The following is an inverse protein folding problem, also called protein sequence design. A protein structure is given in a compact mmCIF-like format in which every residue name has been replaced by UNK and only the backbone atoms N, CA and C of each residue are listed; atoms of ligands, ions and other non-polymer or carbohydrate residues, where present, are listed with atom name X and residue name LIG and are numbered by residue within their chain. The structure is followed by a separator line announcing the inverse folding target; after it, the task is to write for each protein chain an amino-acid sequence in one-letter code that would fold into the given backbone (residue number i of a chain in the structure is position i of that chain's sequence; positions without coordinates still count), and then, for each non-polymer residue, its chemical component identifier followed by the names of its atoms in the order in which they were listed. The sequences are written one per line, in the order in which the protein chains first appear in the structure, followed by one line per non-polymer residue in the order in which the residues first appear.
data_IF_751753522678
#
_entry.id   IF_751753522678
#
_cell.length_a   1.000
_cell.length_b   1.000
_cell.length_c   1.000
_cell.angle_alpha   90.00
_cell.angle_beta   90.00
_cell.angle_gamma   90.00
#
_symmetry.space_group_name_H-M   'P 1'
#
loop_
_entity.id
_entity.type
_entity.pdbx_description
1 polymer ?
#
# COMPACT_ATOMS: atom_id res chain seq x y z
N UNK A 1 -9.05 22.93 -29.29
CA UNK A 1 -10.20 22.34 -28.56
C UNK A 1 -10.27 21.75 -27.29
N UNK A 2 -10.75 22.72 -25.86
CA UNK A 2 -10.61 22.34 -24.96
C UNK A 2 -11.12 20.89 -24.84
N UNK A 3 -10.34 20.34 -23.51
CA UNK A 3 -10.37 18.86 -23.46
C UNK A 3 -12.02 18.63 -22.71
N UNK A 4 -12.71 18.50 -22.80
CA UNK A 4 -14.24 17.84 -22.31
C UNK A 4 -14.06 17.23 -20.82
N UNK A 5 -14.08 17.29 -19.78
CA UNK A 5 -13.99 16.84 -18.97
C UNK A 5 -15.28 15.68 -19.05
N UNK A 6 -14.99 14.63 -17.85
CA UNK A 6 -16.17 13.56 -17.85
C UNK A 6 -17.24 13.85 -17.10
N UNK A 7 -17.81 15.21 -16.60
CA UNK A 7 -18.66 15.47 -16.19
C UNK A 7 -19.45 16.08 -17.37
N UNK A 8 -18.74 17.06 -18.03
CA UNK A 8 -19.44 17.45 -19.31
C UNK A 8 -19.57 16.72 -20.12
N UNK A 9 -18.89 15.03 -20.41
CA UNK A 9 -19.21 13.99 -21.38
C UNK A 9 -20.70 13.31 -20.40
N UNK A 10 -20.93 13.21 -18.90
CA UNK A 10 -21.60 12.48 -19.06
C UNK A 10 -22.80 13.68 -18.53
N UNK A 11 -22.63 14.60 -18.58
CA UNK A 11 -24.02 15.65 -18.55
C UNK A 11 -24.76 15.95 -20.24
N UNK A 12 -24.00 16.01 -21.32
CA UNK A 12 -24.22 15.14 -22.59
C UNK A 12 -24.90 13.48 -22.86
N UNK A 13 -24.71 13.05 -22.02
CA UNK A 13 -25.05 11.59 -22.02
C UNK A 13 -26.63 11.88 -21.28
N UNK A 14 -26.63 12.66 -20.19
CA UNK A 14 -28.10 12.42 -19.60
C UNK A 14 -28.63 13.67 -20.36
N UNK A 15 -28.54 13.82 -21.62
CA UNK A 15 -29.60 14.48 -22.61
C UNK A 15 -29.80 13.48 -23.81
N UNK A 16 -29.14 12.80 -23.77
CA UNK A 16 -29.46 11.63 -24.66
C UNK A 16 -29.74 10.68 -24.46
N UNK A 17 -29.82 10.15 -22.85
CA UNK A 17 -30.36 8.36 -22.09
C UNK A 17 -31.57 9.46 -21.59
N UNK A 18 -32.76 9.39 -22.10
CA UNK A 18 -33.90 9.54 -21.22
C UNK A 18 -34.12 7.65 -21.01
N UNK A 19 -35.09 7.62 -19.80
CA UNK A 19 -35.02 6.16 -19.09
C UNK A 19 -36.69 6.16 -19.25
N UNK A 20 -36.59 5.97 -20.98
CA UNK A 20 -37.55 5.41 -21.07
C UNK A 20 -38.04 4.06 -21.81
N UNK A 21 -37.06 3.40 -20.51
CA UNK A 21 -37.51 1.51 -20.45
C UNK A 21 -38.86 1.21 -20.55
N UNK A 22 -39.50 0.90 -21.03
CA UNK A 22 -40.68 0.09 -20.89
C UNK A 22 -40.81 -0.71 -19.64
N UNK A 23 -41.98 -0.73 -19.20
CA UNK A 23 -41.95 -2.12 -17.96
C UNK A 23 -41.78 -3.55 -18.06
N UNK A 24 -41.96 -4.09 -19.20
CA UNK A 24 -41.39 -5.52 -20.24
C UNK A 24 -40.06 -5.05 -19.90
N UNK A 25 -39.21 -3.93 -20.28
CA UNK A 25 -37.29 -3.75 -20.28
C UNK A 25 -37.09 -4.63 -18.98
N UNK A 26 -37.73 -3.68 -18.25
CA UNK A 26 -37.32 -3.71 -16.70
C UNK A 26 -37.91 -5.15 -16.09
N UNK A 27 -38.54 -5.83 -16.54
CA UNK A 27 -39.01 -7.45 -15.95
C UNK A 27 -38.38 -8.26 -16.74
N UNK A 28 -37.68 -7.79 -17.91
CA UNK A 28 -37.01 -8.41 -18.79
C UNK A 28 -35.45 -8.82 -18.06
N UNK A 29 -34.88 -7.81 -17.71
CA UNK A 29 -33.51 -7.13 -17.24
C UNK A 29 -33.59 -8.24 -15.93
N UNK A 30 -34.48 -7.60 -15.10
CA UNK A 30 -34.63 -8.51 -13.97
C UNK A 30 -34.34 -9.35 -13.64
N UNK A 31 -35.52 -10.67 -14.51
CA UNK A 31 -35.54 -11.82 -15.54
C UNK A 31 -34.15 -12.37 -15.31
N UNK A 32 -33.32 -11.53 -16.37
CA UNK A 32 -31.74 -12.24 -16.92
C UNK A 32 -31.18 -12.30 -15.69
N UNK A 33 -30.97 -10.81 -15.02
CA UNK A 33 -30.10 -10.54 -14.22
C UNK A 33 -30.69 -11.91 -12.54
N UNK A 34 -31.74 -12.37 -12.27
CA UNK A 34 -31.89 -13.57 -11.51
C UNK A 34 -31.22 -14.53 -12.08
N UNK A 35 -31.52 -14.94 -13.16
CA UNK A 35 -30.84 -16.31 -13.49
C UNK A 35 -29.48 -16.49 -14.03
N UNK A 36 -29.21 -15.23 -14.42
CA UNK A 36 -27.52 -14.93 -14.06
C UNK A 36 -26.95 -15.69 -12.83
N UNK A 37 -27.33 -14.94 -11.84
CA UNK A 37 -27.09 -15.00 -9.90
C UNK A 37 -27.50 -16.65 -9.67
N UNK A 38 -28.77 -16.27 -9.86
CA UNK A 38 -29.12 -17.67 -8.82
C UNK A 38 -29.43 -19.39 -9.96
N UNK A 39 -28.77 -19.20 -10.98
CA UNK A 39 -29.14 -19.65 -12.20
C UNK A 39 -30.90 -20.69 -12.38
N UNK A 40 -31.23 -21.37 -13.04
CA UNK A 40 -32.41 -21.81 -13.27
C UNK A 40 -32.97 -22.76 -12.65
N UNK A 41 -33.79 -22.18 -11.39
CA UNK A 41 -34.38 -22.76 -10.56
C UNK A 41 -35.75 -23.85 -10.55
N UNK A 42 -36.42 -23.02 -11.72
CA UNK A 42 -37.56 -23.12 -12.04
C UNK A 42 -37.81 -24.62 -13.55
N UNK A 43 -38.43 -25.32 -13.30
CA UNK A 43 -38.59 -26.17 -14.49
C UNK A 43 -38.42 -25.46 -15.95
N UNK A 44 -37.91 -26.30 -16.68
CA UNK A 44 -37.70 -26.05 -18.51
C UNK A 44 -39.39 -24.82 -18.97
N UNK A 45 -40.22 -25.64 -18.53
CA UNK A 45 -41.65 -25.00 -19.23
C UNK A 45 -41.87 -24.25 -18.39
N UNK A 46 -41.50 -23.55 -17.24
CA UNK A 46 -41.52 -22.31 -16.52
C UNK A 46 -40.45 -21.18 -17.08
N UNK A 47 -38.73 -21.88 -17.46
CA UNK A 47 -38.06 -21.02 -18.17
C UNK A 47 -38.88 -20.75 -19.18
N UNK A 48 -38.96 -21.46 -20.58
CA UNK A 48 -39.74 -20.91 -21.67
C UNK A 48 -41.24 -20.08 -21.44
N UNK A 49 -41.67 -20.26 -20.66
CA UNK A 49 -43.03 -19.68 -19.96
C UNK A 49 -42.75 -18.02 -20.48
N UNK A 50 -41.34 -17.88 -19.38
CA UNK A 50 -40.64 -16.52 -18.43
C UNK A 50 -39.93 -15.98 -20.30
N UNK A 51 -39.25 -16.63 -21.18
CA UNK A 51 -38.18 -16.44 -22.05
C UNK A 51 -40.40 -15.80 -23.32
N UNK A 52 -40.68 -16.67 -23.50
CA UNK A 52 -41.51 -15.74 -24.55
C UNK A 52 -42.33 -14.63 -23.76
N UNK A 53 -42.63 -14.15 -22.27
CA UNK A 53 -43.57 -13.94 -21.85
C UNK A 53 -42.73 -12.33 -22.33
N UNK A 54 -41.45 -12.28 -21.43
CA UNK A 54 -39.84 -11.08 -21.62
C UNK A 54 -39.70 -11.05 -22.94
N UNK A 55 -40.09 -11.54 -24.06
CA UNK A 55 -39.35 -11.09 -25.28
C UNK A 55 -37.84 -11.13 -25.22
N UNK A 56 -37.28 -12.11 -24.88
CA UNK A 56 -36.07 -12.93 -25.04
C UNK A 56 -35.65 -13.04 -25.92
N UNK A 57 -34.77 -12.56 -26.57
CA UNK A 57 -34.39 -13.13 -28.10
C UNK A 57 -33.36 -14.19 -28.12
N UNK A 58 -32.69 -14.68 -27.20
CA UNK A 58 -32.27 -15.72 -26.68
C UNK A 58 -32.57 -17.36 -27.11
N UNK A 59 -31.95 -18.21 -28.07
CA UNK A 59 -32.28 -19.28 -28.19
C UNK A 59 -31.36 -20.31 -26.81
N UNK A 60 -32.89 -21.14 -26.60
CA UNK A 60 -32.06 -22.02 -25.31
C UNK A 60 -31.34 -23.26 -25.59
N UNK A 61 -31.45 -23.42 -27.25
CA UNK A 61 -30.40 -24.53 -27.37
C UNK A 61 -28.86 -24.22 -28.53
N UNK A 62 -28.92 -22.87 -28.73
CA UNK A 62 -27.57 -22.65 -29.23
C UNK A 62 -26.89 -22.73 -28.06
N UNK A 63 -25.46 -22.40 -28.77
CA UNK A 63 -23.98 -21.86 -27.80
C UNK A 63 -24.50 -20.57 -27.33
N UNK A 64 -24.48 -20.00 -25.92
CA UNK A 64 -24.58 -18.83 -25.48
C UNK A 64 -23.14 -18.32 -25.29
N UNK A 65 -22.71 -17.14 -25.44
CA UNK A 65 -21.78 -16.58 -25.14
C UNK A 65 -22.19 -15.48 -24.41
N UNK A 66 -21.11 -15.25 -23.39
CA UNK A 66 -20.98 -14.07 -22.58
C UNK A 66 -19.75 -13.03 -22.23
N UNK A 67 -20.09 -12.01 -23.03
CA UNK A 67 -19.16 -10.33 -22.32
C UNK A 67 -19.49 -10.29 -21.45
N UNK A 68 -18.60 -10.26 -20.43
CA UNK A 68 -18.34 -9.20 -19.45
C UNK A 68 -17.50 -8.29 -19.57
N UNK A 69 -18.09 -6.96 -19.87
CA UNK A 69 -17.48 -5.69 -19.96
C UNK A 69 -17.50 -5.04 -18.47
N UNK A 70 -16.01 -5.21 -18.14
CA UNK A 70 -15.85 -4.06 -16.49
C UNK A 70 -15.12 -3.25 -16.92
N UNK A 71 -15.77 -1.89 -16.05
CA UNK A 71 -15.09 -1.07 -15.98
C UNK A 71 -13.98 -1.04 -15.06
N UNK A 72 -12.92 -0.12 -15.56
CA UNK A 72 -11.36 0.17 -15.51
C UNK A 72 -11.36 0.82 -14.52
N UNK A 73 -10.63 1.36 -13.39
CA UNK A 73 -10.38 2.22 -12.74
C UNK A 73 -11.94 2.31 -11.65
N UNK A 74 -12.97 1.06 -11.70
CA UNK A 74 -14.12 1.33 -11.07
C UNK A 74 -14.43 2.32 -9.78
N UNK A 75 -13.39 1.73 -8.89
CA UNK A 75 -13.33 2.16 -7.27
C UNK A 75 -12.97 3.63 -7.68
N UNK A 76 -12.15 4.16 -8.31
CA UNK A 76 -11.40 5.54 -8.35
C UNK A 76 -12.91 6.29 -9.22
N UNK A 77 -13.62 6.22 -10.05
CA UNK A 77 -14.52 6.68 -10.53
C UNK A 77 -15.75 7.04 -9.27
N UNK A 78 -16.18 5.82 -8.65
CA UNK A 78 -16.57 5.83 -7.45
C UNK A 78 -16.47 7.02 -6.63
N UNK A 79 -15.11 7.38 -6.15
CA UNK A 79 -14.58 8.26 -5.16
C UNK A 79 -15.00 9.94 -5.99
N UNK A 80 -14.66 10.23 -7.36
CA UNK A 80 -15.17 11.26 -8.25
C UNK A 80 -16.60 11.78 -8.40
N UNK A 81 -17.40 10.72 -8.85
CA UNK A 81 -18.72 10.54 -9.50
C UNK A 81 -19.71 10.06 -8.60
N UNK A 82 -21.14 10.55 -8.48
CA UNK A 82 -21.96 9.84 -7.46
C UNK A 82 -22.47 8.59 -8.59
N UNK A 83 -23.37 8.03 -7.92
CA UNK A 83 -23.93 6.80 -8.48
C UNK A 83 -24.74 6.75 -9.27
N UNK A 84 -25.67 8.23 -9.33
CA UNK A 84 -26.10 8.15 -10.34
C UNK A 84 -25.54 8.19 -11.89
N UNK A 85 -24.54 9.38 -11.61
CA UNK A 85 -23.72 9.48 -13.25
C UNK A 85 -23.38 8.14 -13.46
N UNK A 86 -22.38 6.96 -12.55
CA UNK A 86 -21.99 5.89 -12.83
C UNK A 86 -23.10 5.06 -13.74
N UNK A 87 -24.31 4.98 -13.04
CA UNK A 87 -25.39 4.61 -13.67
C UNK A 87 -25.75 5.22 -15.59
N UNK A 88 -25.54 5.97 -15.61
CA UNK A 88 -25.34 6.73 -16.79
C UNK A 88 -24.48 6.14 -17.58
N UNK A 89 -23.02 5.79 -17.19
CA UNK A 89 -21.96 5.67 -18.07
C UNK A 89 -22.44 4.18 -18.41
N UNK A 90 -22.69 3.31 -17.14
CA UNK A 90 -22.98 1.70 -17.46
C UNK A 90 -24.67 1.79 -18.84
N UNK A 91 -25.95 2.98 -18.72
CA UNK A 91 -26.43 3.12 -19.85
C UNK A 91 -25.91 3.09 -20.77
N UNK A 92 -24.29 3.91 -21.38
CA UNK A 92 -23.99 4.67 -22.06
C UNK A 92 -22.80 3.20 -23.02
N UNK A 93 -22.52 2.64 -22.23
CA UNK A 93 -21.66 1.57 -22.63
C UNK A 93 -22.47 0.23 -22.97
N UNK A 94 -23.75 -0.36 -22.72
CA UNK A 94 -25.17 -0.74 -22.79
C UNK A 94 -25.54 -0.38 -24.12
N UNK A 95 -25.48 0.84 -24.40
CA UNK A 95 -26.01 1.35 -25.32
C UNK A 95 -24.57 1.07 -26.92
N UNK A 96 -23.38 1.91 -26.90
CA UNK A 96 -22.44 1.21 -27.56
C UNK A 96 -22.04 0.13 -27.81
N UNK A 97 -22.67 -0.98 -26.78
CA UNK A 97 -22.16 -2.81 -27.08
C UNK A 97 -23.18 -2.78 -27.86
N UNK A 98 -24.86 -2.33 -27.51
CA UNK A 98 -25.50 -2.96 -28.84
C UNK A 98 -26.03 -2.53 -29.83
N UNK A 99 -25.09 -1.36 -30.11
CA UNK A 99 -25.23 -0.65 -31.69
C UNK A 99 -23.95 -1.30 -32.22
N UNK A 100 -22.75 -2.27 -31.63
CA UNK A 100 -21.70 -2.73 -32.09
C UNK A 100 -22.44 -4.29 -32.61
N UNK A 101 -23.27 -4.80 -31.76
CA UNK A 101 -23.61 -5.83 -31.43
C UNK A 101 -25.15 -6.49 -32.65
N UNK A 102 -25.54 -5.38 -32.76
CA UNK A 102 -27.11 -5.49 -33.66
C UNK A 102 -27.55 -6.30 -34.54
N UNK A 103 -26.30 -6.98 -35.33
CA UNK A 103 -26.57 -8.09 -36.34
C UNK A 103 -26.74 -9.50 -35.50
N UNK A 104 -26.58 -9.44 -33.86
CA UNK A 104 -26.84 -10.79 -33.57
C UNK A 104 -27.86 -11.10 -32.29
N UNK A 105 -28.61 -12.06 -32.47
CA UNK A 105 -29.48 -12.13 -31.18
C UNK A 105 -29.08 -11.97 -29.72
N UNK A 106 -28.78 -10.81 -29.28
CA UNK A 106 -28.51 -10.38 -27.91
C UNK A 106 -29.15 -10.22 -26.43
N UNK A 107 -28.45 -10.07 -25.36
CA UNK A 107 -29.66 -9.30 -24.61
C UNK A 107 -28.35 -8.47 -23.87
N UNK A 108 -28.89 -7.76 -23.05
CA UNK A 108 -28.04 -6.90 -21.72
C UNK A 108 -28.29 -6.78 -20.82
N UNK A 109 -26.98 -7.35 -19.64
CA UNK A 109 -27.67 -6.80 -17.95
C UNK A 109 -26.70 -5.87 -17.17
N UNK A 110 -27.47 -4.99 -16.69
CA UNK A 110 -26.58 -4.04 -15.82
C UNK A 110 -26.57 -4.86 -14.74
N UNK A 111 -24.94 -4.96 -14.09
CA UNK A 111 -25.08 -6.12 -12.62
C UNK A 111 -25.32 -5.10 -11.59
N UNK A 112 -25.13 -3.95 -11.63
CA UNK A 112 -25.68 -2.79 -10.64
C UNK A 112 -23.95 -2.69 -10.29
N UNK A 113 -23.05 -2.97 -10.45
CA UNK A 113 -21.36 -3.07 -10.22
C UNK A 113 -20.57 -2.18 -11.07
N UNK A 114 -19.41 -2.86 -11.17
CA UNK A 114 -18.70 -2.70 -11.98
C UNK A 114 -18.03 -3.37 -13.39
N UNK A 115 -19.73 -4.01 -13.89
CA UNK A 115 -19.76 -4.61 -14.79
C UNK A 115 -20.88 -5.00 -15.27
N UNK A 116 -20.96 -5.30 -16.65
CA UNK A 116 -22.35 -5.05 -17.64
C UNK A 116 -22.18 -6.84 -18.22
N UNK A 117 -23.01 -7.20 -18.43
CA UNK A 117 -23.23 -8.82 -19.51
C UNK A 117 -23.51 -8.23 -20.41
N UNK A 118 -23.25 -8.80 -21.73
CA UNK A 118 -23.70 -8.83 -22.89
C UNK A 118 -23.64 -10.56 -23.21
N UNK A 119 -24.89 -11.01 -23.52
CA UNK A 119 -25.33 -11.95 -23.57
C UNK A 119 -25.45 -12.41 -24.54
N UNK A 120 -24.78 -12.89 -26.58
CA UNK A 120 -25.32 -13.76 -27.26
C UNK A 120 -25.71 -14.68 -28.02
N UNK A 121 -26.35 -14.85 -28.76
CA UNK A 121 -26.56 -16.52 -29.51
C UNK A 121 -26.63 -16.22 -30.73
N UNK A 122 -26.06 -17.06 -32.27
CA UNK A 122 -26.56 -17.11 -33.21
C UNK A 122 -26.41 -18.30 -33.73
N UNK A 123 -27.01 -19.04 -34.45
CA UNK A 123 -26.92 -20.30 -35.22
C UNK A 123 -25.85 -20.43 -36.27
N UNK A 124 -25.15 -19.12 -36.82
CA UNK A 124 -23.19 -18.91 -36.98
C UNK A 124 -23.18 -18.45 -35.99
N UNK A 125 -22.02 -18.89 -35.34
CA UNK A 125 -21.64 -18.43 -34.44
C UNK A 125 -20.42 -17.28 -34.65
N UNK A 126 -20.26 -16.34 -34.62
CA UNK A 126 -18.64 -15.72 -34.94
C UNK A 126 -17.64 -16.65 -34.29
N UNK A 127 -16.48 -16.23 -35.38
CA UNK A 127 -15.04 -17.57 -34.93
C UNK A 127 -14.33 -15.97 -33.40
N UNK A 128 -13.88 -16.41 -32.90
CA UNK A 128 -13.18 -15.68 -31.83
C UNK A 128 -12.57 -14.61 -32.13
N UNK A 129 -11.86 -13.73 -32.86
CA UNK A 129 -11.25 -13.22 -33.80
C UNK A 129 -12.05 -12.29 -34.01
N UNK A 130 -13.40 -12.55 -34.71
CA UNK A 130 -14.19 -11.52 -34.97
C UNK A 130 -14.69 -10.95 -33.74
N UNK A 131 -15.21 -11.89 -32.73
CA UNK A 131 -15.59 -11.20 -31.32
C UNK A 131 -14.63 -10.85 -30.64
N UNK A 132 -13.72 -10.69 -30.85
CA UNK A 132 -12.32 -9.94 -30.30
C UNK A 132 -12.16 -8.64 -31.08
N UNK A 133 -12.78 -8.15 -32.49
CA UNK A 133 -12.75 -7.59 -33.08
C UNK A 133 -13.87 -6.51 -32.67
N UNK A 134 -14.43 -6.90 -32.31
CA UNK A 134 -16.65 -6.46 -31.47
C UNK A 134 -15.71 -5.97 -30.62
N UNK A 135 -15.38 -6.70 -29.74
CA UNK A 135 -15.03 -6.52 -28.03
C UNK A 135 -14.23 -4.75 -28.43
N UNK A 136 -13.26 -5.22 -29.30
CA UNK A 136 -12.39 -4.06 -29.30
C UNK A 136 -12.84 -2.63 -29.60
N UNK A 137 -13.72 -2.49 -30.64
CA UNK A 137 -14.55 -1.74 -31.38
C UNK A 137 -15.46 -0.81 -30.46
N UNK A 138 -16.23 -2.07 -28.93
CA UNK A 138 -16.43 -1.57 -28.01
C UNK A 138 -15.73 -0.63 -26.85
N UNK A 139 -14.50 -1.16 -26.80
CA UNK A 139 -13.55 -0.50 -26.15
C UNK A 139 -13.28 0.32 -26.27
N UNK A 140 -12.72 1.08 -27.76
CA UNK A 140 -11.99 2.28 -28.73
C UNK A 140 -13.35 2.93 -28.18
N UNK A 141 -14.74 2.60 -28.83
CA UNK A 141 -15.60 3.35 -28.58
C UNK A 141 -16.09 4.42 -27.20
N UNK A 142 -15.96 3.48 -26.34
CA UNK A 142 -16.26 3.81 -25.12
C UNK A 142 -15.10 4.82 -24.41
N UNK A 143 -13.55 4.34 -24.46
CA UNK A 143 -12.55 5.27 -24.68
C UNK A 143 -12.21 6.34 -25.31
N UNK A 144 -12.98 6.75 -26.06
CA UNK A 144 -12.84 7.91 -27.51
C UNK A 144 -14.26 8.63 -26.47
N UNK A 145 -15.27 8.50 -26.30
CA UNK A 145 -16.38 9.10 -26.38
C UNK A 145 -16.63 9.36 -24.66
N UNK A 146 -16.02 8.54 -23.55
CA UNK A 146 -16.52 8.76 -22.65
C UNK A 146 -15.28 8.62 -21.56
N UNK A 147 -14.24 8.54 -21.83
CA UNK A 147 -12.54 8.81 -21.05
C UNK A 147 -12.45 7.72 -20.36
N UNK A 148 -12.98 6.75 -19.98
CA UNK A 148 -12.84 5.36 -19.52
C UNK A 148 -12.54 4.30 -20.42
N UNK A 149 -12.05 2.89 -20.01
CA UNK A 149 -11.44 2.13 -20.08
C UNK A 149 -12.14 1.00 -20.01
N UNK A 150 -12.20 0.27 -20.76
CA UNK A 150 -13.07 -1.39 -20.32
C UNK A 150 -12.51 -2.53 -20.45
N UNK A 151 -12.10 -3.32 -19.72
CA UNK A 151 -11.55 -4.82 -19.51
C UNK A 151 -12.79 -5.79 -19.97
N UNK A 152 -12.34 -6.99 -20.77
CA UNK A 152 -13.59 -7.86 -21.39
C UNK A 152 -13.20 -8.95 -21.01
N UNK A 153 -14.01 -9.80 -20.44
CA UNK A 153 -13.84 -11.11 -20.43
C UNK A 153 -14.85 -11.99 -20.98
N UNK A 154 -14.58 -12.91 -21.83
CA UNK A 154 -15.19 -13.93 -22.81
C UNK A 154 -15.94 -15.45 -22.11
N UNK A 155 -16.87 -15.86 -22.02
CA UNK A 155 -16.85 -17.08 -21.72
C UNK A 155 -16.43 -18.07 -22.41
N UNK A 156 -16.59 -19.89 -22.14
CA UNK A 156 -16.12 -20.17 -22.71
C UNK A 156 -17.18 -20.56 -23.85
N UNK A 157 -16.96 -21.45 -24.71
CA UNK A 157 -18.03 -21.41 -25.82
C UNK A 157 -18.63 -22.82 -26.24
N UNK A 158 -18.69 -23.63 -25.25
CA UNK A 158 -19.30 -25.05 -25.15
C UNK A 158 -20.76 -25.12 -24.13
N UNK A 159 -21.61 -24.00 -23.81
CA UNK A 159 -22.60 -23.83 -22.99
C UNK A 159 -23.63 -22.99 -23.68
N UNK A 160 -24.47 -23.66 -22.78
CA UNK A 160 -26.15 -23.10 -23.60
C UNK A 160 -26.22 -22.33 -22.60
N UNK A 161 -27.64 -21.78 -22.79
CA UNK A 161 -28.57 -20.75 -22.28
C UNK A 161 -28.78 -21.97 -20.66
N UNK A 162 -29.30 -22.91 -20.79
CA UNK A 162 -29.22 -23.61 -19.36
C UNK A 162 -28.09 -23.39 -18.54
N UNK A 163 -27.06 -23.36 -18.51
CA UNK A 163 -26.01 -23.59 -17.97
C UNK A 163 -25.21 -21.99 -17.67
N UNK A 164 -26.64 -20.83 -18.03
CA UNK A 164 -25.92 -19.18 -17.94
C UNK A 164 -25.31 -19.10 -16.51
N UNK A 165 -26.45 -19.68 -15.61
CA UNK A 165 -25.75 -19.13 -14.01
C UNK A 165 -23.93 -19.80 -14.04
N UNK A 166 -23.63 -21.08 -14.41
CA UNK A 166 -22.48 -21.65 -14.30
C UNK A 166 -21.43 -20.69 -15.23
N UNK A 167 -21.83 -20.48 -16.65
CA UNK A 167 -21.60 -19.62 -17.25
C UNK A 167 -20.83 -18.44 -17.08
N UNK A 168 -21.82 -18.06 -16.41
CA UNK A 168 -21.34 -16.23 -15.66
C UNK A 168 -21.38 -16.57 -14.58
N UNK A 169 -20.58 -17.61 -13.74
CA UNK A 169 -19.91 -17.57 -12.80
C UNK A 169 -18.27 -18.38 -13.25
N UNK A 170 -17.95 -18.41 -14.13
CA UNK A 170 -16.46 -18.61 -14.46
C UNK A 170 -16.04 -17.32 -15.33
N UNK A 171 -16.96 -16.93 -16.22
CA UNK A 171 -16.71 -15.65 -16.72
C UNK A 171 -16.45 -14.65 -15.14
N UNK A 172 -16.92 -14.57 -13.82
CA UNK A 172 -17.03 -13.82 -13.15
C UNK A 172 -15.30 -14.25 -12.66
N UNK A 173 -15.05 -15.71 -11.86
CA UNK A 173 -14.09 -16.04 -12.07
C UNK A 173 -12.53 -14.95 -12.95
N UNK A 174 -12.72 -16.04 -14.14
CA UNK A 174 -11.55 -15.39 -15.23
C UNK A 174 -11.40 -13.74 -15.09
N UNK A 175 -12.54 -12.89 -14.52
CA UNK A 175 -12.33 -11.55 -14.39
C UNK A 175 -11.09 -10.95 -13.95
N UNK A 176 -10.94 -12.36 -12.73
CA UNK A 176 -10.00 -11.55 -11.59
C UNK A 176 -8.71 -11.91 -12.17
N UNK A 177 -8.57 -12.33 -13.48
CA UNK A 177 -7.01 -12.38 -14.30
C UNK A 177 -6.83 -10.91 -14.24
N UNK A 178 -7.65 -9.86 -14.12
CA UNK A 178 -7.60 -8.42 -14.54
C UNK A 178 -6.32 -8.08 -13.84
N UNK A 179 -5.76 -8.51 -12.44
CA UNK A 179 -4.98 -8.66 -11.72
C UNK A 179 -3.56 -8.62 -12.72
N UNK A 180 -3.63 -9.42 -13.39
CA UNK A 180 -2.24 -9.92 -13.92
C UNK A 180 -2.41 -9.42 -15.23
N UNK A 181 -3.03 -9.40 -16.07
CA UNK A 181 -3.69 -8.73 -17.36
C UNK A 181 -3.19 -6.83 -17.54
N UNK A 182 -3.60 -6.66 -16.69
CA UNK A 182 -3.94 -4.91 -16.76
C UNK A 182 -5.30 -4.44 -17.11
N UNK A 183 -5.18 -3.12 -17.33
CA UNK A 183 -6.48 -2.83 -17.69
C UNK A 183 -6.57 -2.96 -19.09
N UNK A 184 -7.79 -2.96 -19.64
CA UNK A 184 -8.34 -2.79 -21.25
C UNK A 184 -7.76 -4.11 -21.88
N UNK A 185 -7.79 -5.01 -20.94
CA UNK A 185 -7.39 -6.67 -21.37
C UNK A 185 -8.63 -6.87 -21.93
N UNK A 186 -8.54 -8.39 -23.02
CA UNK A 186 -9.36 -9.36 -23.60
C UNK A 186 -8.94 -10.11 -22.84
N UNK A 187 -9.74 -10.99 -21.70
CA UNK A 187 -9.50 -12.59 -21.33
C UNK A 187 -10.53 -13.75 -22.08
N UNK A 188 -10.24 -14.87 -21.91
CA UNK A 188 -10.61 -15.88 -22.55
C UNK A 188 -10.84 -16.70 -21.91
N UNK A 189 -11.94 -17.20 -21.01
CA UNK A 189 -11.67 -17.56 -19.91
C UNK A 189 -11.50 -19.18 -20.29
N UNK A 190 -11.62 -20.03 -21.16
CA UNK A 190 -11.60 -21.01 -21.47
C UNK A 190 -10.11 -21.58 -21.82
N UNK A 191 -8.81 -20.44 -21.71
CA UNK A 191 -7.59 -20.36 -21.56
C UNK A 191 -6.99 -20.48 -19.90
N UNK A 192 -8.23 -20.50 -18.99
CA UNK A 192 -7.70 -20.65 -18.26
C UNK A 192 -8.37 -21.90 -17.19
N UNK A 193 -8.93 -22.28 -18.06
CA UNK A 193 -9.23 -24.11 -17.13
C UNK A 193 -7.87 -25.20 -17.45
N UNK A 194 -6.98 -24.66 -18.22
CA UNK A 194 -5.20 -24.63 -18.26
C UNK A 194 -4.36 -24.61 -16.87
N UNK A 195 -4.76 -23.76 -15.81
CA UNK A 195 -3.91 -23.22 -15.19
C UNK A 195 -3.90 -24.99 -14.17
N UNK A 196 -2.68 -24.29 -12.75
CA UNK A 196 -1.99 -25.62 -12.26
C UNK A 196 -3.15 -25.67 -10.96
N UNK A 197 -3.72 -26.91 -10.93
CA UNK A 197 -4.72 -27.30 -10.17
C UNK A 197 -4.15 -27.92 -9.14
N UNK A 198 -2.64 -28.32 -9.25
CA UNK A 198 -1.78 -29.35 -8.50
C UNK A 198 -1.74 -27.62 -7.27
N UNK A 199 -1.23 -28.39 -5.66
CA UNK A 199 -1.58 -27.66 -4.93
C UNK A 199 -0.15 -26.66 -5.02
N UNK A 200 -0.62 -25.49 -4.92
CA UNK A 200 0.35 -24.35 -4.90
C UNK A 200 1.35 -24.18 -3.53
N UNK A 201 2.42 -24.42 -3.58
CA UNK A 201 3.56 -24.45 -2.53
C UNK A 201 3.82 -22.47 -2.24
N UNK A 202 3.20 -22.77 -1.18
CA UNK A 202 3.64 -21.27 -0.33
C UNK A 202 4.81 -21.12 0.23
N UNK A 203 5.94 -20.32 -0.62
CA UNK A 203 6.98 -20.01 -0.45
C UNK A 203 7.20 -19.25 0.82
N UNK A 204 7.50 -19.75 1.55
CA UNK A 204 7.52 -19.64 3.39
C UNK A 204 9.07 -19.07 3.44
N UNK A 205 10.32 -19.62 2.98
CA UNK A 205 11.53 -18.97 3.01
C UNK A 205 11.90 -17.85 2.11
N UNK A 206 10.91 -17.46 1.06
CA UNK A 206 11.45 -15.56 0.74
C UNK A 206 10.26 -14.70 1.93
N UNK A 207 9.37 -15.35 1.91
CA UNK A 207 8.24 -14.84 3.32
C UNK A 207 9.31 -14.04 4.14
N UNK A 208 10.05 -15.39 4.90
CA UNK A 208 10.92 -14.70 5.60
C UNK A 208 12.10 -14.23 5.66
N UNK A 209 12.47 -14.21 4.27
CA UNK A 209 13.60 -12.68 3.82
C UNK A 209 12.76 -11.92 3.40
N UNK A 210 11.61 -11.73 3.38
CA UNK A 210 11.24 -10.39 3.35
C UNK A 210 10.98 -9.80 4.57
N UNK A 211 10.36 -10.32 5.30
CA UNK A 211 10.09 -9.97 7.17
C UNK A 211 11.53 -9.33 7.23
N UNK A 212 12.88 -10.46 7.96
CA UNK A 212 13.96 -10.55 7.82
C UNK A 212 14.49 -8.84 7.28
N UNK A 213 14.74 -8.62 5.87
CA UNK A 213 15.06 -7.71 4.88
C UNK A 213 14.20 -6.04 5.43
N UNK A 214 12.58 -5.90 5.59
CA UNK A 214 12.09 -5.23 5.79
C UNK A 214 12.25 -5.00 7.42
N UNK A 215 12.41 -5.94 8.36
CA UNK A 215 12.38 -5.27 9.71
C UNK A 215 14.38 -5.10 9.88
N UNK A 216 15.19 -5.22 9.22
CA UNK A 216 16.46 -4.35 9.25
C UNK A 216 16.27 -2.82 8.21
N UNK A 217 15.36 -3.02 7.71
CA UNK A 217 14.94 -1.35 7.64
C UNK A 217 15.84 -1.41 6.26
N UNK A 218 15.75 -2.14 4.86
CA UNK A 218 16.05 -2.46 3.75
C UNK A 218 14.55 -2.49 3.24
N UNK A 219 14.58 -1.27 2.50
CA UNK A 219 13.44 -1.54 1.64
C UNK A 219 13.56 -2.08 0.37
N UNK A 220 14.02 -1.62 -0.48
CA UNK A 220 14.17 -2.11 -1.79
C UNK A 220 14.49 -3.65 -2.03
N UNK A 221 15.10 -4.31 -1.34
CA UNK A 221 15.22 -5.95 -1.35
C UNK A 221 13.69 -6.29 -1.07
N UNK A 222 13.04 -5.90 0.39
CA UNK A 222 12.13 -6.53 0.51
C UNK A 222 10.96 -6.16 -0.81
N UNK A 223 10.90 -4.87 -1.05
CA UNK A 223 10.11 -4.76 -2.76
C UNK A 223 10.18 -5.85 -3.81
N UNK A 224 11.60 -6.53 -4.14
CA UNK A 224 11.80 -7.16 -4.94
C UNK A 224 11.52 -8.68 -4.64
N UNK A 225 11.98 -9.42 -3.43
CA UNK A 225 10.96 -10.44 -2.65
C UNK A 225 9.12 -10.19 -2.65
N UNK A 226 8.72 -9.52 -2.35
CA UNK A 226 7.10 -9.25 -2.44
C UNK A 226 7.07 -9.46 -3.85
N UNK A 227 7.64 -9.28 -4.76
CA UNK A 227 7.01 -8.97 -6.35
C UNK A 227 7.65 -10.30 -6.66
N UNK A 228 8.54 -11.14 -6.30
CA UNK A 228 8.71 -12.54 -6.53
C UNK A 228 7.57 -13.82 -6.14
N UNK A 229 6.94 -13.33 -4.77
CA UNK A 229 6.22 -13.90 -3.97
C UNK A 229 4.91 -13.82 -4.88
N UNK A 230 4.60 -12.49 -5.04
CA UNK A 230 3.18 -12.55 -5.67
C UNK A 230 3.25 -12.88 -7.21
N UNK A 231 4.21 -12.88 -8.00
CA UNK A 231 4.37 -13.43 -9.82
C UNK A 231 4.36 -14.85 -9.26
N UNK A 232 4.85 -15.53 -8.32
CA UNK A 232 4.73 -16.87 -8.11
C UNK A 232 3.21 -17.28 -8.28
N UNK A 233 2.33 -16.68 -8.35
CA UNK A 233 0.82 -17.11 -8.02
C UNK A 233 0.52 -16.93 -9.36
N UNK A 234 0.92 -16.37 -10.56
CA UNK A 234 0.34 -16.15 -11.98
C UNK A 234 -0.11 -17.06 -12.63
N UNK A 235 0.46 -18.28 -12.61
CA UNK A 235 -0.28 -19.72 -13.68
C UNK A 235 -1.01 -20.63 -12.39
N UNK A 236 -1.64 -19.58 -11.48
CA UNK A 236 -2.61 -20.31 -10.06
C UNK A 236 -4.00 -19.97 -10.10
N UNK A 237 -5.13 -20.51 -9.91
CA UNK A 237 -5.97 -19.86 -9.35
C UNK A 237 -6.13 -18.66 -8.48
N UNK A 238 -7.00 -17.77 -8.50
CA UNK A 238 -6.65 -16.81 -8.22
C UNK A 238 -7.20 -16.69 -6.69
N UNK A 239 -7.71 -17.63 -6.61
CA UNK A 239 -8.16 -17.65 -4.59
C UNK A 239 -6.38 -18.07 -4.27
N UNK A 240 -5.17 -18.50 -4.80
CA UNK A 240 -4.56 -18.61 -4.77
C UNK A 240 -3.64 -17.66 -3.92
N UNK A 241 -3.51 -16.66 -5.33
CA UNK A 241 -3.17 -14.99 -4.77
C UNK A 241 -4.06 -14.43 -3.67
N UNK A 242 -5.48 -14.47 -3.62
CA UNK A 242 -5.80 -13.90 -2.59
C UNK A 242 -5.92 -14.32 -1.31
N UNK A 243 -5.45 -15.83 -1.18
CA UNK A 243 -4.36 -16.45 0.21
C UNK A 243 -3.60 -15.75 0.21
N UNK A 244 -2.57 -15.61 -0.24
CA UNK A 244 -1.40 -14.75 -0.32
C UNK A 244 -1.12 -13.65 0.17
N UNK A 245 -2.06 -12.98 -0.67
CA UNK A 245 -1.95 -11.67 0.04
C UNK A 245 -2.62 -11.61 1.07
N UNK A 246 -3.53 -12.30 1.86
CA UNK A 246 -4.19 -12.27 3.20
C UNK A 246 -3.04 -12.74 4.28
N UNK A 247 -2.38 -13.92 4.05
CA UNK A 247 -0.96 -14.60 4.65
C UNK A 247 -0.51 -13.19 4.69
N UNK A 248 -0.02 -12.69 3.88
CA UNK A 248 0.98 -11.55 3.84
C UNK A 248 0.92 -10.32 4.86
N UNK A 249 -0.60 -9.76 4.28
CA UNK A 249 -0.34 -9.05 5.03
C UNK A 249 -0.75 -9.56 6.69
N UNK A 250 -1.04 -10.08 6.77
CA UNK A 250 -1.13 -10.73 8.43
C UNK A 250 -0.12 -11.18 8.78
N UNK A 251 1.18 -11.68 8.07
CA UNK A 251 2.19 -11.96 8.71
C UNK A 251 3.46 -10.50 9.12
N UNK A 252 3.08 -9.80 8.38
CA UNK A 252 3.76 -8.29 7.83
C UNK A 252 3.08 -7.60 9.43
N UNK A 253 2.01 -7.13 9.45
CA UNK A 253 1.00 -6.57 10.31
C UNK A 253 1.30 -7.29 11.81
N UNK A 254 1.31 -8.63 12.21
CA UNK A 254 2.10 -9.28 13.15
C UNK A 254 3.34 -9.06 13.60
N UNK A 255 4.25 -9.14 12.23
CA UNK A 255 6.02 -8.69 13.04
C UNK A 255 5.62 -7.09 13.40
N UNK A 256 4.96 -6.17 12.71
CA UNK A 256 4.92 -4.80 13.30
C UNK A 256 4.09 -4.59 14.48
N UNK A 257 3.41 -5.37 15.37
CA UNK A 257 2.36 -5.46 16.51
C UNK A 257 3.70 -5.92 17.21
N UNK A 258 4.30 -6.68 17.15
CA UNK A 258 5.48 -7.29 18.21
C UNK A 258 6.44 -5.73 18.20
N UNK A 259 6.53 -5.04 17.49
CA UNK A 259 7.29 -3.85 17.60
C UNK A 259 6.56 -2.87 18.49
N UNK A 260 5.00 -2.57 18.47
CA UNK A 260 4.43 -1.40 18.64
C UNK A 260 4.17 -1.69 20.50
N UNK A 261 4.19 -2.91 21.22
CA UNK A 261 4.28 -3.63 21.98
C UNK A 261 5.49 -3.04 23.05
N UNK A 262 6.71 -2.64 22.30
CA UNK A 262 7.85 -2.42 22.31
C UNK A 262 8.06 -0.64 22.55
N UNK A 263 7.12 0.10 21.90
CA UNK A 263 6.76 1.65 21.41
C UNK A 263 5.49 2.32 21.47
N UNK A 264 5.80 3.50 21.48
CA UNK A 264 3.98 3.96 21.07
C UNK A 264 3.95 4.42 19.63
N UNK A 265 4.31 3.45 18.73
CA UNK A 265 3.92 3.87 17.51
C UNK A 265 3.02 3.00 16.72
N UNK A 266 2.29 3.64 15.60
CA UNK A 266 1.16 2.74 15.05
C UNK A 266 1.09 3.34 13.85
N UNK A 267 0.69 2.14 13.00
CA UNK A 267 0.47 2.74 11.44
C UNK A 267 -0.60 3.59 11.53
N UNK A 268 -1.23 4.27 10.29
CA UNK A 268 -2.37 4.93 9.98
C UNK A 268 -3.48 4.07 10.23
N UNK A 269 -3.20 2.61 9.70
CA UNK A 269 -4.27 2.09 9.12
C UNK A 269 -4.67 0.46 10.08
N UNK A 270 -5.62 -0.27 10.15
CA UNK A 270 -5.63 -1.68 10.58
C UNK A 270 -5.50 -2.46 9.74
N UNK A 271 -5.26 -3.73 9.90
CA UNK A 271 -5.35 -4.78 9.38
C UNK A 271 -6.27 -4.28 8.52
N UNK A 272 -7.72 -4.72 8.96
CA UNK A 272 -8.84 -4.77 8.14
C UNK A 272 -8.98 -3.89 7.04
N UNK A 273 -8.88 -2.64 7.21
CA UNK A 273 -8.97 -1.48 6.41
C UNK A 273 -7.39 -1.71 5.47
N UNK A 274 -6.03 -2.22 5.76
CA UNK A 274 -5.21 -2.33 4.72
C UNK A 274 -6.12 -3.83 3.85
N UNK A 275 -5.91 -4.76 4.08
CA UNK A 275 -7.19 -5.85 3.65
C UNK A 275 -7.83 -5.72 2.58
N UNK A 276 -8.72 -4.36 2.84
CA UNK A 276 -10.14 -3.98 2.20
C UNK A 276 -9.90 -3.43 1.34
N UNK A 277 -8.21 -2.26 1.22
CA UNK A 277 -7.84 -1.72 0.17
C UNK A 277 -7.45 -2.51 -1.03
N UNK A 278 -6.85 -3.69 -0.53
CA UNK A 278 -6.80 -4.83 -1.47
C UNK A 278 -7.39 -5.50 -2.48
N UNK A 279 -8.87 -5.40 -2.03
CA UNK A 279 -10.05 -6.30 -2.44
C UNK A 279 -10.56 -4.88 -3.69
N UNK A 280 -10.40 -3.81 -3.10
CA UNK A 280 -10.29 -2.42 -4.59
C UNK A 280 -9.38 -2.66 -5.50
N UNK A 281 -8.34 -3.36 -5.58
CA UNK A 281 -7.11 -3.13 -6.58
C UNK A 281 -7.99 -3.92 -7.81
N UNK A 282 -7.23 -3.66 -9.04
CA UNK A 282 -7.71 -3.92 -9.97
C UNK A 282 -6.60 -4.74 -10.84
N UNK A 283 -5.47 -4.34 -10.63
CA UNK A 283 -3.94 -4.46 -10.78
C UNK A 283 -2.84 -4.87 -10.06
N UNK A 284 -2.18 -5.86 -10.21
CA UNK A 284 -0.87 -6.25 -9.35
C UNK A 284 0.26 -5.06 -9.35
N UNK A 285 -0.30 -4.05 -10.00
CA UNK A 285 0.24 -2.57 -9.73
C UNK A 285 0.18 -1.97 -9.10
N UNK A 286 -1.57 -1.88 -8.72
CA UNK A 286 -1.90 -1.16 -7.78
C UNK A 286 -1.80 -1.96 -6.20
N UNK A 287 -1.99 -3.23 -6.08
CA UNK A 287 -1.29 -4.25 -5.14
C UNK A 287 -0.01 -3.57 -4.67
N UNK A 288 0.88 -4.34 -5.21
CA UNK A 288 2.60 -3.62 -5.22
C UNK A 288 2.71 -2.38 -4.26
N UNK A 289 1.79 -1.49 -5.00
CA UNK A 289 2.04 -0.13 -4.31
C UNK A 289 1.44 0.15 -3.38
N UNK A 290 0.32 -0.77 -2.85
CA UNK A 290 -0.01 -0.57 -1.27
C UNK A 290 0.74 -1.17 -0.77
N UNK A 291 1.10 -2.43 -0.91
CA UNK A 291 2.19 -3.00 -0.10
C UNK A 291 3.49 -2.20 0.18
N UNK A 292 4.18 -1.60 -1.03
CA UNK A 292 5.28 -0.72 -1.22
C UNK A 292 5.13 0.11 0.10
N UNK A 293 3.72 0.96 0.03
CA UNK A 293 3.45 2.25 0.60
C UNK A 293 3.39 1.58 2.67
N UNK A 294 3.43 0.66 2.87
CA UNK A 294 3.28 -0.09 3.67
C UNK A 294 4.84 -0.10 4.46
N UNK A 295 5.34 -0.56 3.25
CA UNK A 295 7.07 -1.16 4.01
C UNK A 295 7.93 0.20 4.26
N UNK A 296 7.42 1.54 3.53
CA UNK A 296 7.69 2.80 3.59
C UNK A 296 7.38 3.65 4.90
N UNK A 297 5.65 2.99 5.41
CA UNK A 297 5.33 3.43 6.96
C UNK A 297 6.20 2.92 8.28
N UNK A 298 6.06 1.50 7.92
CA UNK A 298 7.11 0.38 8.24
C UNK A 298 8.43 1.24 8.97
N UNK A 299 9.35 1.21 7.69
CA UNK A 299 10.84 1.93 7.93
C UNK A 299 10.86 3.26 8.19
N UNK A 300 9.75 4.13 8.37
CA UNK A 300 9.85 5.49 9.17
C UNK A 300 9.66 5.49 10.42
N UNK A 301 9.06 4.67 10.74
CA UNK A 301 8.96 4.01 12.14
C UNK A 301 10.10 3.34 12.97
N UNK A 302 10.84 2.57 12.26
CA UNK A 302 12.32 1.77 12.89
C UNK A 302 13.10 2.73 12.91
N UNK A 303 13.11 4.40 11.85
CA UNK A 303 14.21 4.67 11.98
C UNK A 303 13.51 5.93 13.13
N UNK A 304 12.88 6.66 13.47
CA UNK A 304 12.14 7.33 14.59
C UNK A 304 12.64 6.37 15.52
N UNK A 305 12.58 5.16 15.98
CA UNK A 305 13.25 4.08 17.02
C UNK A 305 14.33 4.20 17.36
N UNK A 306 15.19 4.12 15.84
CA UNK A 306 16.70 3.97 16.46
C UNK A 306 16.95 5.79 16.32
N UNK A 307 16.49 6.43 16.35
CA UNK A 307 16.81 7.45 16.43
C UNK A 307 16.85 7.90 18.22
N UNK A 308 15.28 7.80 18.57
CA UNK A 308 15.43 7.47 19.99
C UNK A 308 16.16 7.38 20.89
N UNK A 309 16.25 5.75 20.54
CA UNK A 309 17.42 5.04 21.12
C UNK A 309 18.45 5.82 21.07
N UNK A 310 19.37 6.01 20.54
CA UNK A 310 20.34 6.65 20.07
C UNK A 310 20.26 7.88 20.94
N UNK A 311 19.27 8.73 21.16
CA UNK A 311 19.27 9.81 22.06
C UNK A 311 19.30 9.37 23.40
N UNK A 312 18.64 8.26 23.95
CA UNK A 312 18.63 7.86 25.34
C UNK A 312 19.92 7.33 25.63
N UNK A 313 20.90 6.62 24.67
CA UNK A 313 21.90 6.09 24.66
C UNK A 313 23.35 8.17 24.89
N UNK A 314 22.54 8.76 24.00
CA UNK A 314 23.47 9.56 24.79
C UNK A 314 23.19 10.78 26.05
N UNK A 315 22.05 10.76 26.23
CA UNK A 315 21.34 11.07 27.28
C UNK A 315 21.89 10.81 28.52
N UNK A 316 22.32 9.28 28.48
CA UNK A 316 22.94 8.37 29.31
C UNK A 316 24.77 8.88 29.58
N UNK A 317 24.99 9.19 28.57
CA UNK A 317 26.56 9.30 28.20
C UNK A 317 26.56 10.31 28.77
N UNK A 318 25.77 11.81 29.19
CA UNK A 318 25.82 13.04 29.16
C UNK A 318 25.42 12.94 31.26
N UNK A 319 24.20 11.74 31.51
CA UNK A 319 24.50 11.91 32.92
C UNK A 319 25.58 10.98 33.49
N UNK A 320 26.53 10.14 32.86
CA UNK A 320 27.55 9.69 33.37
C UNK A 320 28.59 10.77 33.77
N UNK A 321 28.69 11.89 32.80
CA UNK A 321 30.00 12.51 32.61
C UNK A 321 29.74 13.61 33.92
N UNK A 322 28.59 14.21 33.84
CA UNK A 322 27.92 14.75 34.83
C UNK A 322 28.04 14.37 36.48
N UNK A 323 27.93 13.13 36.49
CA UNK A 323 28.21 12.51 37.63
C UNK A 323 29.55 12.18 37.91
N UNK A 324 30.40 11.96 36.85
CA UNK A 324 31.79 11.02 37.36
C UNK A 324 32.86 12.23 36.65
N UNK A 325 32.52 13.30 36.18
CA UNK A 325 33.44 14.31 35.68
C UNK A 325 34.95 14.19 36.22
N UNK A 326 34.61 13.86 37.67
CA UNK A 326 36.12 14.64 38.95
C UNK A 326 36.46 13.27 38.89
N UNK A 327 36.41 12.35 38.22
CA UNK A 327 37.23 10.90 37.97
C UNK A 327 38.36 11.60 36.55
N UNK A 328 39.51 11.33 37.07
CA UNK A 328 40.94 11.36 36.13
C UNK A 328 40.63 11.02 35.00
N UNK A 329 40.16 9.21 35.48
CA UNK A 329 40.68 8.40 34.52
C UNK A 329 39.14 8.27 33.19
N UNK A 330 38.33 9.19 33.57
CA UNK A 330 37.08 9.18 32.84
C UNK A 330 37.40 9.48 31.55
N UNK A 331 36.98 9.07 30.52
CA UNK A 331 37.36 8.97 28.98
C UNK A 331 36.46 8.50 28.06
N UNK A 332 36.63 8.42 26.68
CA UNK A 332 35.66 7.93 25.59
C UNK A 332 36.08 6.62 25.65
N UNK A 333 36.85 5.60 26.29
CA UNK A 333 37.14 4.34 26.34
C UNK A 333 36.32 3.81 27.68
N UNK A 334 36.43 4.25 28.37
CA UNK A 334 35.76 3.91 29.73
C UNK A 334 34.30 4.39 29.67
N UNK A 335 33.93 5.41 29.05
CA UNK A 335 32.45 5.65 28.50
C UNK A 335 31.69 4.50 27.71
N UNK A 336 32.66 3.83 26.73
CA UNK A 336 32.67 2.98 25.50
C UNK A 336 32.10 1.28 26.47
N UNK A 337 33.31 1.14 27.66
CA UNK A 337 32.77 0.21 28.17
C UNK A 337 31.77 0.24 29.27
N UNK A 338 31.02 1.21 29.73
CA UNK A 338 30.16 1.72 30.42
C UNK A 338 29.13 1.54 30.02
N UNK A 339 28.75 1.69 28.60
CA UNK A 339 27.66 1.58 27.95
C UNK A 339 27.37 0.26 26.84
N UNK A 340 28.53 -0.28 27.00
CA UNK A 340 28.18 -1.75 25.76
C UNK A 340 28.61 -1.13 24.95
N UNK A 341 29.42 -0.25 23.64
CA UNK A 341 29.82 0.48 22.81
C UNK A 341 31.30 0.41 22.60
N UNK A 342 31.40 0.33 21.22
CA UNK A 342 32.70 0.86 20.60
C UNK A 342 33.48 2.24 20.43
N UNK A 343 34.35 1.99 21.02
CA UNK A 343 34.91 3.81 21.47
C UNK A 343 34.65 4.63 20.30
N UNK A 344 35.12 4.44 18.66
CA UNK A 344 34.73 4.69 17.54
C UNK A 344 33.18 5.48 17.06
N UNK A 345 32.01 4.05 17.43
CA UNK A 345 30.88 4.70 17.50
C UNK A 345 30.25 5.30 18.45
N UNK A 346 30.28 5.11 19.94
CA UNK A 346 30.31 6.47 20.54
C UNK A 346 30.73 7.50 20.54
N UNK A 347 32.00 8.28 20.06
CA UNK A 347 32.64 8.94 19.79
C UNK A 347 31.88 10.09 18.49
N UNK A 348 31.80 9.60 17.85
CA UNK A 348 30.55 9.57 16.06
C UNK A 348 29.40 9.61 16.28
N UNK A 349 28.59 9.09 17.29
CA UNK A 349 27.26 9.46 17.76
C UNK A 349 27.20 10.75 18.47
N UNK A 350 28.20 10.67 19.72
CA UNK A 350 28.08 11.57 20.66
C UNK A 350 28.70 12.88 20.05
N UNK A 351 29.20 13.21 19.04
CA UNK A 351 29.63 14.51 18.20
C UNK A 351 28.50 15.14 17.16
N UNK A 352 27.80 13.95 16.85
CA UNK A 352 26.75 13.98 15.72
C UNK A 352 25.34 14.51 17.11
N UNK A 353 25.55 13.99 18.01
CA UNK A 353 24.02 14.79 19.38
C UNK A 353 24.41 16.08 20.11
N UNK A 354 25.80 15.81 19.90
CA UNK A 354 26.45 17.21 20.93
C UNK A 354 26.46 18.14 20.62
N UNK A 355 27.54 17.96 19.00
CA UNK A 355 28.52 18.89 18.27
C UNK A 355 29.78 18.65 18.94
N UNK A 356 30.14 18.14 20.07
CA UNK A 356 31.41 18.04 20.79
C UNK A 356 31.82 16.67 20.62
N UNK A 357 33.50 16.38 21.09
CA UNK A 357 33.65 15.59 21.20
C UNK A 357 33.68 14.99 22.74
N UNK A 358 33.52 13.18 23.24
CA UNK A 358 33.54 13.61 24.58
C UNK A 358 34.02 13.79 25.43
N UNK A 359 35.42 14.05 24.74
CA UNK A 359 36.86 14.60 25.58
C UNK A 359 36.35 16.11 26.14
N UNK A 360 35.74 17.05 24.66
CA UNK A 360 36.06 18.37 24.96
C UNK A 360 34.76 18.77 25.79
N UNK A 361 33.58 17.26 26.07
CA UNK A 361 32.53 17.74 26.88
C UNK A 361 32.70 17.56 27.92
N UNK A 362 33.83 16.47 28.44
CA UNK A 362 34.34 16.29 30.01
C UNK A 362 34.82 17.57 30.40
N UNK A 363 36.16 17.80 29.66
CA UNK A 363 36.73 19.26 29.72
C UNK A 363 35.43 20.36 30.17
N UNK A 364 34.74 20.57 29.11
CA UNK A 364 33.49 21.59 29.70
C UNK A 364 33.12 21.62 30.57
N UNK A 365 32.43 20.65 30.98
CA UNK A 365 32.02 19.95 32.47
C UNK A 365 32.76 20.50 33.48
N UNK A 366 33.75 19.72 33.84
CA UNK A 366 34.92 20.09 34.92
C UNK A 366 35.57 21.55 35.12
N UNK A 367 35.72 22.51 33.45
CA UNK A 367 35.93 23.57 33.46
C UNK A 367 34.59 24.25 34.81
N UNK A 368 33.16 24.44 33.87
CA UNK A 368 32.11 24.94 34.79
C UNK A 368 32.43 24.77 35.91
N UNK A 369 32.94 23.24 36.39
CA UNK A 369 32.21 22.94 37.53
C UNK A 369 33.80 23.78 38.66
N UNK A 370 34.84 23.94 38.33
CA UNK A 370 35.85 24.74 38.86
C UNK A 370 35.48 25.93 38.78
N UNK A 371 34.50 26.98 37.83
CA UNK A 371 34.28 28.00 38.22
C UNK A 371 33.63 28.26 39.26
N UNK A 372 32.40 27.30 39.49
CA UNK A 372 31.58 27.46 40.77
C UNK A 372 32.61 27.11 41.74
N UNK A 373 33.24 26.07 42.33
CA UNK A 373 34.59 26.21 43.35
C UNK A 373 35.37 27.61 43.73
N UNK A 374 35.98 28.04 42.95
CA UNK A 374 36.96 29.33 42.30
C UNK A 374 35.59 30.43 43.08
N UNK A 375 34.84 29.90 43.00
CA UNK A 375 33.68 31.31 43.35
C UNK A 375 33.26 30.92 45.08
N UNK A 376 33.02 29.76 45.29
CA UNK A 376 31.97 29.62 46.66
C UNK A 376 33.05 28.90 47.71
N UNK A 377 34.53 28.21 47.22
CA UNK A 377 35.34 28.03 48.20
C UNK A 377 36.69 28.87 47.90
N UNK A 378 36.97 28.71 49.05
CA UNK A 378 39.04 29.03 49.65
C UNK A 378 39.95 27.85 49.53
N UNK A 379 39.38 26.69 48.89
CA UNK A 379 40.46 25.75 48.11
C UNK A 379 41.78 26.54 47.08
N UNK A 380 42.31 26.00 47.69
CA UNK A 380 43.70 26.21 47.02
C UNK A 380 43.35 25.85 45.23
N UNK A 381 43.96 26.70 44.12
CA UNK A 381 43.60 26.11 42.90
C UNK A 381 44.34 24.88 42.58
N UNK A 382 45.47 24.46 42.79
CA UNK A 382 45.85 23.57 42.65
C UNK A 382 44.91 22.51 43.15
N UNK A 383 44.49 22.12 44.35
CA UNK A 383 43.21 21.27 44.91
C UNK A 383 41.88 21.79 44.21
N UNK A 384 41.92 22.25 43.41
CA UNK A 384 40.52 22.77 42.58
C UNK A 384 40.56 21.79 41.69
N UNK A 385 42.32 21.78 40.78
CA UNK A 385 42.67 21.15 39.64
C UNK A 385 42.33 19.80 39.81
N UNK A 386 42.79 19.35 41.03
CA UNK A 386 42.79 18.10 41.26
C UNK A 386 41.10 17.81 41.83
N UNK A 387 40.07 18.23 42.21
CA UNK A 387 39.02 18.22 42.80
C UNK A 387 37.83 18.12 41.65
N UNK A 388 38.21 18.60 40.67
CA UNK A 388 37.37 18.66 38.93
C UNK A 388 38.24 17.58 38.19
N UNK A 389 39.41 17.10 38.44
CA UNK A 389 39.12 15.62 37.65
C UNK A 389 40.83 15.72 36.76
N UNK A 390 41.51 17.01 36.93
CA UNK A 390 42.77 16.94 35.96
C UNK A 390 43.77 16.61 36.69
N UNK A 391 44.61 15.95 35.89
CA UNK A 391 45.74 15.23 36.35
C UNK A 391 46.88 15.83 36.21
N UNK A 392 46.98 17.05 35.25
CA UNK A 392 47.99 17.87 34.91
C UNK A 392 47.75 19.24 35.73
N UNK A 393 48.17 19.66 36.28
CA UNK A 393 47.85 21.18 37.05
C UNK A 393 48.36 22.33 36.16
N UNK A 394 49.70 21.94 35.36
CA UNK A 394 49.61 22.66 34.12
C UNK A 394 48.67 22.85 32.68
N UNK A 395 48.33 21.75 32.61
CA UNK A 395 47.13 21.12 31.41
C UNK A 395 45.14 22.20 31.92
N UNK A 396 45.22 21.76 33.35
CA UNK A 396 44.20 22.58 33.83
C UNK A 396 43.87 24.02 33.49
N UNK A 397 45.72 24.88 33.88
CA UNK A 397 45.71 26.16 33.54
C UNK A 397 45.27 26.34 32.22
N UNK A 398 46.20 25.85 30.93
CA UNK A 398 46.25 25.96 29.96
C UNK A 398 44.76 26.10 29.40
N UNK A 399 44.18 24.99 29.52
CA UNK A 399 42.55 24.62 29.50
C UNK A 399 42.02 25.87 29.61
N UNK A 400 41.95 26.02 31.07
CA UNK A 400 41.14 27.45 32.00
C UNK A 400 41.22 28.44 31.16
N UNK A 401 42.80 28.89 30.49
CA UNK A 401 42.80 30.92 30.56
C UNK A 401 42.41 30.37 28.92
N UNK A 402 42.56 29.42 28.22
CA UNK A 402 41.72 29.05 26.58
C UNK A 402 40.50 29.20 26.65
N UNK A 403 39.17 28.55 27.67
CA UNK A 403 38.11 28.91 27.77
C UNK A 403 37.47 29.91 28.01
N UNK A 404 38.09 30.63 29.17
CA UNK A 404 37.97 31.37 29.95
C UNK A 404 38.76 33.41 29.14
N UNK A 405 39.30 32.96 28.91
CA UNK A 405 40.76 34.12 28.49
C UNK A 405 41.42 34.53 29.90
N UNK A 406 40.90 34.18 30.44
CA UNK A 406 42.17 34.52 32.39
C UNK A 406 42.35 33.25 32.86
N UNK A 407 43.44 33.85 33.51
CA UNK A 407 43.95 32.46 34.76
C UNK A 407 42.64 32.37 35.39
N UNK A 408 42.93 31.24 36.47
CA UNK A 408 41.66 30.86 37.35
C UNK A 408 42.42 31.96 38.61
N UNK A 409 43.37 31.99 38.96
CA UNK A 409 44.01 33.06 40.16
C UNK A 409 43.03 34.45 39.70
N UNK A 410 43.53 34.99 38.45
CA UNK A 410 42.80 36.23 38.17
C UNK A 410 41.16 35.95 38.17
N UNK A 411 40.86 35.25 37.99
CA UNK A 411 39.15 34.75 38.07
C UNK A 411 38.22 34.86 39.57
N UNK A 412 39.54 33.99 39.97
CA UNK A 412 38.81 34.78 41.35
C UNK A 412 39.18 35.81 42.07
N UNK A 413 40.25 36.33 42.12
CA UNK A 413 40.65 37.69 42.09
C UNK A 413 39.45 38.63 41.82
N UNK A 414 38.85 38.91 40.90
CA UNK A 414 37.97 39.28 40.42
C UNK A 414 36.91 39.15 40.80
N UNK A 415 36.36 38.07 40.91
CA UNK A 415 35.00 37.24 41.45
C UNK A 415 35.00 37.93 42.88
N UNK A 416 36.15 38.06 43.86
CA UNK A 416 36.08 38.36 45.29
C UNK A 416 36.05 40.35 45.04
N UNK A 417 36.37 40.58 44.36
CA UNK A 417 36.28 42.43 44.03
C UNK A 417 35.02 42.94 43.44
N UNK A 418 34.03 41.72 42.99
CA UNK A 418 32.79 42.02 42.69
C UNK A 418 32.10 41.68 44.00
N UNK A 419 32.51 40.90 44.70
CA UNK A 419 31.66 40.74 46.09
C UNK A 419 31.67 42.05 47.22
N UNK A 420 32.60 42.55 46.91
CA UNK A 420 33.14 43.42 48.03
C UNK A 420 32.82 45.14 47.75
N UNK A 421 32.16 44.97 46.30
CA UNK A 421 31.50 46.53 46.11
C UNK A 421 30.22 45.83 45.88
#
# INVERSE_FOLDING_TARGET
KAKKTIDDIIDGLKMQIKDNRSELEKLKEGFLYSILKNGISSSPSIVSKNIKKYNITLSTEDILILIMFRIDHYHKLCTKLKSYDIAILRKAIIKTASEVFSKYLFETVDMENDHIILAFNDTKCPDVDQIDSMIKLVQDSVEKSMKISLSAILSPLEYTFNDISLLYTETKQASNYRLFYGHRCIIHSEKLKILDTEGYIYPVEKEKMLLDTLMLGNVEPARKLLDEIIYSTKDYPHTVLTSLLLKLTFTIWNAFEKLEHIGKYSLDYDFNSFAATLNMCETIDEIRGRFYHMFNRVFSILEERKKSKYELLINKAIAIINKEYADEGLCLNIMAIKLGMSPGYLGKLFKTYTSKSVADYINQVRMENSLKLLKTSRMQINDISTAVGFSSKNYFYTVFKRTFGITPYEYRRNTIIKIEQ
#
